data_IF_498340570845
#
_entry.id   IF_498340570845
#
_cell.length_a   1.000
_cell.length_b   1.000
_cell.length_c   1.000
_cell.angle_alpha   90.00
_cell.angle_beta   90.00
_cell.angle_gamma   90.00
#
_symmetry.space_group_name_H-M   'P 1'
#
loop_
_entity.id
_entity.type
_entity.pdbx_description
1 polymer ?
#
# COMPACT_ATOMS: atom_id res chain seq x y z
N UNK A 1 52.52 71.42 21.40
CA UNK A 1 52.50 71.07 23.18
C UNK A 1 52.06 69.93 23.20
N UNK A 2 53.10 69.18 23.81
CA UNK A 2 53.14 67.51 24.27
C UNK A 2 51.92 66.74 24.24
N UNK A 3 52.32 65.61 23.86
CA UNK A 3 53.14 65.12 24.42
C UNK A 3 52.68 63.50 24.49
N UNK A 4 53.23 62.27 24.22
CA UNK A 4 53.57 60.98 24.51
C UNK A 4 52.60 59.93 24.69
N UNK A 5 53.09 59.28 23.54
CA UNK A 5 53.81 57.63 24.26
C UNK A 5 52.67 56.93 25.09
N UNK A 6 52.41 56.00 24.28
CA UNK A 6 52.99 55.28 25.11
C UNK A 6 52.67 53.60 23.97
N UNK A 7 53.87 52.40 23.94
CA UNK A 7 53.75 51.41 23.46
C UNK A 7 52.88 50.58 24.73
N UNK A 8 52.55 49.50 23.80
CA UNK A 8 52.43 48.43 24.62
C UNK A 8 51.99 47.09 23.63
N UNK A 9 52.87 46.38 22.72
CA UNK A 9 52.77 45.04 22.71
C UNK A 9 51.71 44.17 23.65
N UNK A 10 50.85 43.47 23.01
CA UNK A 10 50.96 42.09 24.28
C UNK A 10 50.21 41.32 22.63
N UNK A 11 50.95 39.87 22.08
CA UNK A 11 50.86 38.63 22.23
C UNK A 11 49.17 38.23 21.48
N UNK A 12 49.36 37.72 20.55
CA UNK A 12 47.97 36.96 20.19
C UNK A 12 47.78 35.78 21.18
N UNK A 13 46.84 35.77 21.43
CA UNK A 13 46.41 34.39 22.09
C UNK A 13 46.52 32.94 21.21
N UNK A 14 46.31 31.76 22.24
CA UNK A 14 46.92 30.26 21.26
C UNK A 14 45.60 29.61 20.19
N UNK A 15 46.01 29.75 19.48
CA UNK A 15 45.30 28.38 18.66
C UNK A 15 44.77 27.43 19.92
N UNK A 16 43.44 27.02 19.68
CA UNK A 16 42.92 25.60 20.09
C UNK A 16 41.35 25.72 20.27
N UNK A 17 40.85 25.62 19.29
CA UNK A 17 39.62 24.99 19.88
C UNK A 17 38.74 24.20 18.38
N UNK A 18 39.39 23.11 17.97
CA UNK A 18 38.96 22.06 17.36
C UNK A 18 37.20 22.40 17.62
N UNK A 19 36.78 22.83 16.61
CA UNK A 19 34.98 22.53 16.71
C UNK A 19 35.38 21.44 15.81
N UNK A 20 35.00 20.31 16.39
CA UNK A 20 34.37 19.26 16.03
C UNK A 20 32.92 19.84 15.69
N UNK A 21 33.06 19.74 13.77
CA UNK A 21 32.10 20.10 13.03
C UNK A 21 31.58 18.07 13.34
N UNK A 22 30.50 18.37 13.91
CA UNK A 22 29.92 16.89 14.63
C UNK A 22 28.89 17.09 12.47
N UNK A 23 29.32 17.10 11.43
CA UNK A 23 28.32 16.77 10.59
C UNK A 23 27.23 15.71 11.09
N UNK A 24 26.54 15.92 11.66
CA UNK A 24 25.30 15.11 11.56
C UNK A 24 24.99 14.74 10.52
N UNK A 25 25.05 13.40 10.27
CA UNK A 25 24.98 12.50 9.05
C UNK A 25 23.65 12.16 9.43
N UNK A 26 22.39 13.13 9.20
CA UNK A 26 21.32 12.28 8.92
C UNK A 26 21.53 11.35 8.09
N UNK A 27 21.85 9.88 8.73
CA UNK A 27 21.54 8.96 7.74
C UNK A 27 19.81 8.81 7.91
N UNK A 28 20.25 9.56 6.57
CA UNK A 28 18.27 9.25 5.83
C UNK A 28 18.22 7.36 6.03
N UNK A 29 17.38 7.12 7.01
CA UNK A 29 17.36 6.19 7.23
C UNK A 29 16.18 6.19 5.74
N UNK A 30 16.40 5.15 4.78
CA UNK A 30 15.99 5.10 3.17
C UNK A 30 14.58 4.24 4.01
N UNK A 31 13.35 5.35 3.94
CA UNK A 31 12.41 4.81 4.61
C UNK A 31 11.80 3.63 3.90
N UNK A 32 11.77 2.75 4.71
CA UNK A 32 11.11 1.71 3.11
C UNK A 32 9.80 1.87 2.69
N UNK A 33 9.78 1.93 1.30
CA UNK A 33 8.57 2.26 1.42
C UNK A 33 7.00 1.48 1.76
N UNK A 34 6.04 2.20 1.94
CA UNK A 34 5.22 1.85 2.99
C UNK A 34 4.77 0.46 2.15
N UNK A 35 4.47 -0.68 2.00
CA UNK A 35 4.15 -1.58 1.71
C UNK A 35 2.62 -1.06 1.38
N UNK A 36 2.15 -2.18 0.49
CA UNK A 36 0.64 -1.64 -0.28
C UNK A 36 -0.17 -2.27 -0.10
N UNK A 37 -1.13 -1.35 1.40
CA UNK A 37 -2.30 -2.59 1.81
C UNK A 37 -3.21 -3.16 0.93
N UNK A 38 -3.48 -4.30 1.08
CA UNK A 38 -4.11 -4.99 -0.07
C UNK A 38 -5.12 -5.73 0.79
N UNK A 39 -7.03 -5.96 0.81
CA UNK A 39 -7.88 -6.18 1.21
C UNK A 39 -8.02 -7.81 0.25
N UNK A 40 -7.71 -8.88 0.80
CA UNK A 40 -8.32 -10.18 0.54
C UNK A 40 -9.62 -10.53 1.25
N UNK A 41 -10.59 -10.42 0.18
CA UNK A 41 -12.25 -10.90 0.40
C UNK A 41 -12.17 -12.40 -0.18
N UNK A 42 -12.05 -13.43 0.41
CA UNK A 42 -12.46 -14.76 -0.20
C UNK A 42 -13.01 -15.60 0.81
N UNK A 43 -14.14 -16.07 0.68
CA UNK A 43 -14.48 -17.48 1.88
C UNK A 43 -13.95 -18.67 1.54
N UNK A 44 -13.02 -19.04 0.74
CA UNK A 44 -12.30 -20.15 0.67
C UNK A 44 -10.58 -19.99 0.94
N UNK A 45 -10.92 -20.75 2.41
CA UNK A 45 -9.82 -20.50 3.51
C UNK A 45 -8.22 -20.50 3.10
N UNK A 46 -8.25 -22.07 1.57
CA UNK A 46 -7.06 -22.92 1.16
C UNK A 46 -6.76 -21.53 0.32
N UNK A 47 -7.67 -20.93 -0.43
CA UNK A 47 -7.65 -19.81 -1.49
C UNK A 47 -6.35 -18.68 -0.92
N UNK A 48 -7.78 -18.09 -0.01
CA UNK A 48 -7.44 -17.01 0.55
C UNK A 48 -5.70 -16.77 1.23
N UNK A 49 -5.32 -18.13 1.78
CA UNK A 49 -3.88 -17.96 2.39
C UNK A 49 -2.92 -18.35 1.45
N UNK A 50 -3.23 -19.28 0.67
CA UNK A 50 -2.46 -19.09 -1.03
C UNK A 50 -2.14 -17.86 -1.55
N UNK A 51 -3.25 -16.88 -1.66
CA UNK A 51 -3.45 -15.29 -2.14
C UNK A 51 -2.57 -14.88 -0.85
N UNK A 52 -2.47 -14.50 0.23
CA UNK A 52 -2.03 -13.95 1.20
C UNK A 52 -0.59 -14.27 1.25
N UNK A 53 -0.04 -15.37 1.50
CA UNK A 53 1.23 -15.96 1.14
C UNK A 53 2.08 -15.05 -0.58
N UNK A 54 1.59 -15.01 -1.86
CA UNK A 54 1.78 -14.61 -2.82
C UNK A 54 2.00 -12.87 -2.74
N UNK A 55 0.76 -12.22 -1.93
CA UNK A 55 1.15 -10.86 -2.06
C UNK A 55 1.99 -10.17 -1.22
N UNK A 56 2.21 -11.43 0.28
CA UNK A 56 3.37 -10.95 0.80
C UNK A 56 4.60 -10.77 0.10
N UNK A 57 4.56 -11.96 -0.39
CA UNK A 57 6.19 -12.43 -1.18
C UNK A 57 5.96 -11.36 -2.50
N UNK A 58 5.24 -10.84 -3.12
CA UNK A 58 5.45 -9.75 -3.90
C UNK A 58 5.39 -8.16 -3.80
N UNK A 59 5.76 -7.94 -2.08
CA UNK A 59 5.66 -7.05 -1.30
C UNK A 59 4.82 -6.10 -1.11
N UNK A 60 3.86 -7.03 -0.97
CA UNK A 60 1.99 -6.27 -0.70
C UNK A 60 2.22 -6.47 1.28
N UNK A 61 1.43 -5.95 1.49
CA UNK A 61 0.50 -6.30 3.01
C UNK A 61 -0.71 -6.72 2.76
N UNK A 62 -0.73 -7.57 2.99
CA UNK A 62 -2.41 -8.66 2.74
C UNK A 62 -3.00 -8.48 3.85
N UNK A 63 -3.96 -8.25 3.99
CA UNK A 63 -5.00 -8.57 5.37
C UNK A 63 -6.20 -9.15 4.62
N UNK A 64 -6.66 -10.40 5.10
CA UNK A 64 -7.85 -11.47 5.11
C UNK A 64 -9.02 -11.19 5.62
N UNK A 65 -9.75 -11.04 5.06
CA UNK A 65 -11.70 -11.28 5.40
C UNK A 65 -12.62 -12.41 4.81
N UNK A 66 -12.97 -13.48 5.34
CA UNK A 66 -13.74 -14.67 4.93
C UNK A 66 -15.14 -13.74 4.84
N UNK A 67 -15.54 -12.96 5.16
CA UNK A 67 -16.92 -12.39 5.36
C UNK A 67 -17.17 -11.17 4.82
N UNK A 68 -18.12 -10.62 4.43
CA UNK A 68 -18.43 -9.38 3.83
C UNK A 68 -18.83 -8.43 4.76
N UNK A 69 -19.08 -8.98 6.01
CA UNK A 69 -18.82 -8.09 7.34
C UNK A 69 -17.69 -7.66 7.73
N UNK A 70 -16.79 -9.06 7.57
CA UNK A 70 -15.73 -8.54 7.75
C UNK A 70 -14.73 -7.36 7.17
N UNK A 71 -14.97 -7.73 5.89
CA UNK A 71 -14.32 -6.87 4.62
C UNK A 71 -14.89 -5.14 4.76
N UNK A 72 -16.18 -5.22 5.40
CA UNK A 72 -16.71 -4.22 5.41
C UNK A 72 -16.48 -3.39 7.17
N UNK A 73 -16.22 -4.21 7.78
CA UNK A 73 -14.95 -3.67 9.06
C UNK A 73 -14.03 -3.26 8.85
N UNK A 74 -12.88 -3.64 8.07
CA UNK A 74 -11.86 -3.16 7.63
C UNK A 74 -11.57 -2.10 6.88
N UNK A 75 -12.73 -2.33 6.02
CA UNK A 75 -12.72 -0.71 4.89
C UNK A 75 -12.97 0.25 5.69
N UNK A 76 -13.93 0.44 6.95
CA UNK A 76 -13.89 1.65 7.88
C UNK A 76 -12.73 1.75 8.73
N UNK A 77 -12.12 0.73 9.26
CA UNK A 77 -10.97 0.78 9.97
C UNK A 77 -9.22 1.17 9.43
N UNK A 78 -9.03 1.11 8.08
CA UNK A 78 -8.69 0.99 7.47
C UNK A 78 -8.29 1.41 5.83
N UNK A 79 -7.59 2.29 4.85
CA UNK A 79 -7.20 2.31 3.75
C UNK A 79 -6.83 0.88 2.98
N UNK A 80 -7.19 0.59 1.93
CA UNK A 80 -6.55 -0.10 0.79
C UNK A 80 -6.13 0.56 -0.21
N UNK A 81 -5.19 0.19 -0.73
CA UNK A 81 -4.71 0.53 -2.03
C UNK A 81 -5.35 -0.52 -3.48
N UNK A 82 -5.66 -1.95 -2.81
CA UNK A 82 -6.06 -2.68 -3.43
C UNK A 82 -7.16 -3.70 -2.82
N UNK A 83 -8.21 -4.04 -3.50
CA UNK A 83 -8.97 -4.87 -3.02
C UNK A 83 -9.26 -6.10 -3.70
N UNK A 84 -8.91 -7.70 -3.88
CA UNK A 84 -9.41 -8.59 -3.96
C UNK A 84 -10.46 -9.11 -3.50
N UNK A 85 -11.88 -9.12 -4.70
CA UNK A 85 -12.82 -9.25 -3.52
C UNK A 85 -13.72 -10.61 -4.17
N UNK A 86 -14.11 -11.77 -3.88
CA UNK A 86 -14.73 -12.33 -4.58
C UNK A 86 -16.49 -12.17 -4.33
N UNK A 87 -17.20 -12.76 -5.31
CA UNK A 87 -18.30 -12.08 -5.70
C UNK A 87 -18.83 -13.29 -4.78
N UNK A 88 -18.76 -14.33 -4.55
CA UNK A 88 -19.71 -14.98 -4.06
C UNK A 88 -19.37 -15.51 -2.43
N UNK A 89 -20.01 -14.77 -1.78
CA UNK A 89 -19.51 -14.70 -0.46
C UNK A 89 -20.85 -15.86 0.57
N UNK A 90 -20.52 -16.34 1.95
CA UNK A 90 -21.47 -16.73 2.19
C UNK A 90 -22.66 -16.45 3.03
N UNK A 91 -22.19 -14.61 3.39
CA UNK A 91 -22.94 -13.98 3.93
C UNK A 91 -23.36 -12.26 3.22
N UNK A 92 -22.79 -12.30 1.96
CA UNK A 92 -23.34 -11.51 1.29
C UNK A 92 -22.93 -11.63 0.04
N UNK A 93 -22.84 -10.84 -0.84
CA UNK A 93 -22.15 -10.32 -2.35
C UNK A 93 -20.82 -9.69 -2.60
N UNK A 94 -19.92 -10.03 -2.67
CA UNK A 94 -18.79 -8.89 -3.27
C UNK A 94 -18.99 -7.64 -3.88
N UNK A 95 -20.25 -7.74 -4.72
CA UNK A 95 -20.93 -6.22 -5.53
C UNK A 95 -21.63 -5.29 -4.15
N UNK A 96 -22.29 -6.30 -3.03
CA UNK A 96 -22.71 -5.20 -2.29
C UNK A 96 -21.84 -4.36 -1.09
N UNK A 97 -20.92 -5.31 -0.64
CA UNK A 97 -19.28 -5.21 -0.22
C UNK A 97 -19.14 -3.95 -0.59
N UNK A 98 -18.57 -3.89 -2.19
CA UNK A 98 -17.91 -2.56 -2.41
C UNK A 98 -18.77 -1.39 -2.78
N UNK A 99 -20.17 -1.53 -2.85
CA UNK A 99 -21.26 -0.45 -3.18
C UNK A 99 -21.64 0.08 -1.99
N UNK A 100 -21.45 -0.71 -0.81
CA UNK A 100 -21.47 -0.07 0.52
C UNK A 100 -20.44 0.48 0.96
N UNK A 101 -19.09 0.22 0.39
CA UNK A 101 -18.09 1.06 0.79
C UNK A 101 -17.93 2.05 0.32
N UNK A 102 -18.23 2.17 -1.45
CA UNK A 102 -18.07 3.15 -1.92
C UNK A 102 -18.66 4.52 -1.64
N UNK A 103 -20.18 4.40 -1.27
CA UNK A 103 -21.27 4.82 -1.12
C UNK A 103 -20.77 5.76 0.34
N UNK A 104 -20.20 4.74 1.56
CA UNK A 104 -19.11 5.59 2.63
C UNK A 104 -17.72 6.31 2.28
N UNK A 105 -17.58 6.22 1.15
CA UNK A 105 -16.00 6.79 0.85
C UNK A 105 -14.68 6.09 1.09
N UNK A 106 -15.21 5.00 1.78
CA UNK A 106 -14.12 4.16 2.16
C UNK A 106 -12.88 3.49 1.03
N UNK A 107 -13.53 3.50 -0.08
CA UNK A 107 -12.66 3.25 -1.37
C UNK A 107 -12.30 4.06 -2.68
N UNK A 108 -12.28 5.42 -2.14
CA UNK A 108 -11.56 6.62 -2.53
C UNK A 108 -10.09 6.03 -3.68
N UNK A 109 -9.55 5.23 -3.12
CA UNK A 109 -8.26 5.05 -4.31
C UNK A 109 -7.68 4.25 -4.18
N UNK A 110 -8.58 3.07 -3.67
CA UNK A 110 -8.57 1.60 -3.76
C UNK A 110 -8.77 1.08 -5.48
N UNK A 111 -7.91 0.33 -6.13
CA UNK A 111 -8.45 -0.66 -7.16
C UNK A 111 -8.92 -1.80 -6.77
N UNK A 112 -10.01 -1.74 -7.65
CA UNK A 112 -10.73 -3.48 -7.30
C UNK A 112 -10.85 -4.29 -8.14
N UNK A 113 -10.45 -5.65 -7.76
CA UNK A 113 -10.62 -6.58 -8.90
C UNK A 113 -11.70 -7.46 -8.23
N UNK A 114 -12.49 -7.99 -8.85
CA UNK A 114 -13.69 -8.80 -8.58
C UNK A 114 -12.93 -10.56 -8.76
N UNK A 115 -13.49 -11.16 -8.47
CA UNK A 115 -13.10 -12.59 -8.43
C UNK A 115 -14.53 -13.33 -8.77
N UNK A 116 -14.77 -14.45 -9.56
CA UNK A 116 -15.94 -15.08 -9.72
C UNK A 116 -15.88 -16.61 -10.14
N UNK A 117 -16.37 -17.79 -9.58
CA UNK A 117 -16.36 -18.99 -10.62
C UNK A 117 -17.04 -19.33 -11.41
N UNK A 118 -18.38 -18.17 -11.62
CA UNK A 118 -19.34 -17.80 -12.81
C UNK A 118 -18.90 -16.49 -13.50
N UNK A 119 -18.53 -17.09 -14.66
CA UNK A 119 -17.91 -15.38 -14.93
C UNK A 119 -19.11 -15.53 -16.50
N UNK A 120 -20.68 -15.35 -16.30
CA UNK A 120 -21.09 -14.94 -17.17
C UNK A 120 -21.28 -13.61 -17.54
N UNK A 121 -22.47 -13.06 -18.31
CA UNK A 121 -22.49 -11.95 -19.01
C UNK A 121 -22.95 -10.75 -18.03
N UNK A 122 -23.88 -11.09 -17.14
CA UNK A 122 -24.56 -10.19 -16.11
C UNK A 122 -23.96 -10.21 -15.58
N UNK A 123 -22.61 -11.24 -14.81
CA UNK A 123 -21.99 -10.44 -13.82
C UNK A 123 -20.77 -9.79 -14.02
N UNK A 124 -20.15 -10.04 -15.17
CA UNK A 124 -18.98 -9.23 -15.74
C UNK A 124 -19.65 -7.56 -16.67
N UNK A 125 -21.33 -7.66 -16.48
CA UNK A 125 -21.62 -6.02 -16.61
C UNK A 125 -21.84 -5.57 -15.60
N UNK A 126 -22.23 -6.33 -14.43
CA UNK A 126 -22.23 -5.52 -12.66
C UNK A 126 -20.80 -5.15 -12.35
N UNK A 127 -19.82 -5.85 -12.76
CA UNK A 127 -18.65 -5.73 -12.46
C UNK A 127 -18.16 -4.28 -12.73
N UNK A 128 -18.72 -4.07 -14.45
CA UNK A 128 -18.01 -3.07 -15.03
C UNK A 128 -19.41 -1.61 -14.08
N UNK A 129 -20.00 -1.83 -13.64
CA UNK A 129 -20.47 -0.92 -12.81
C UNK A 129 -20.00 0.26 -11.91
N UNK A 130 -18.77 -0.58 -11.41
CA UNK A 130 -17.76 -0.38 -10.31
C UNK A 130 -16.47 0.53 -11.34
N UNK A 131 -16.48 2.05 -11.16
CA UNK A 131 -15.76 2.83 -11.83
C UNK A 131 -13.97 2.16 -11.44
N UNK A 132 -13.34 1.80 -12.60
CA UNK A 132 -12.00 1.56 -12.25
C UNK A 132 -12.10 0.14 -12.18
N UNK A 133 -12.98 -1.00 -12.20
CA UNK A 133 -12.67 -2.22 -11.24
C UNK A 133 -12.42 -2.83 -12.64
N UNK A 134 -12.23 -4.01 -12.21
CA UNK A 134 -11.40 -5.20 -12.77
C UNK A 134 -12.41 -6.40 -12.59
N UNK A 135 -12.73 -7.45 -13.70
CA UNK A 135 -13.38 -8.54 -13.68
C UNK A 135 -12.38 -9.70 -13.84
N UNK A 136 -12.03 -10.68 -12.96
CA UNK A 136 -11.33 -11.78 -13.26
C UNK A 136 -11.70 -13.02 -12.76
N UNK A 137 -12.02 -13.99 -14.10
CA UNK A 137 -12.38 -15.45 -13.42
C UNK A 137 -11.92 -16.38 -12.74
N UNK A 138 -12.15 -17.01 -12.10
CA UNK A 138 -11.79 -18.07 -11.51
C UNK A 138 -11.84 -19.33 -12.85
N UNK A 139 -10.95 -20.42 -12.88
CA UNK A 139 -9.44 -20.28 -12.05
C UNK A 139 -8.95 -19.39 -12.91
N UNK A 140 -7.95 -18.87 -12.38
CA UNK A 140 -6.86 -17.88 -13.22
C UNK A 140 -5.27 -18.31 -12.33
N UNK A 141 -4.59 -17.84 -12.91
CA UNK A 141 -3.16 -17.97 -12.84
C UNK A 141 -2.53 -17.08 -12.19
N UNK A 142 -1.63 -16.98 -11.05
CA UNK A 142 -0.99 -16.38 -10.21
C UNK A 142 0.05 -15.19 -10.97
N UNK A 143 0.61 -15.86 -12.53
CA UNK A 143 1.19 -14.91 -13.27
C UNK A 143 0.30 -13.68 -13.79
N UNK A 144 -1.05 -13.87 -14.46
CA UNK A 144 -1.49 -13.05 -15.03
C UNK A 144 -2.16 -12.44 -13.98
N UNK A 145 -2.63 -12.70 -12.36
CA UNK A 145 -2.92 -11.85 -11.58
C UNK A 145 -1.81 -10.98 -11.43
N UNK A 146 -0.66 -11.45 -11.26
CA UNK A 146 0.71 -10.65 -10.84
C UNK A 146 0.45 -9.23 -11.78
N UNK A 147 0.66 -10.53 -13.58
CA UNK A 147 1.35 -9.08 -14.72
C UNK A 147 -0.42 -7.64 -14.58
N UNK A 148 -1.40 -8.15 -13.63
CA UNK A 148 -2.30 -7.19 -14.03
C UNK A 148 -2.36 -6.11 -12.61
N UNK A 149 -1.76 -6.30 -11.66
CA UNK A 149 -1.49 -5.21 -10.73
C UNK A 149 -0.38 -4.75 -10.58
N UNK A 150 0.99 -5.35 -11.52
CA UNK A 150 1.77 -4.38 -11.96
C UNK A 150 1.24 -3.29 -13.10
N UNK A 151 0.27 -3.94 -13.80
CA UNK A 151 -0.67 -2.75 -14.75
C UNK A 151 -1.08 -1.70 -14.01
N UNK A 152 -1.71 -1.78 -13.04
CA UNK A 152 -2.29 -1.12 -11.62
C UNK A 152 -1.54 -0.38 -11.24
N UNK A 153 -0.21 -0.70 -10.92
CA UNK A 153 0.65 0.29 -9.94
C UNK A 153 2.10 -0.23 -10.81
N UNK A 154 2.24 1.21 -11.68
CA UNK A 154 3.54 0.70 -12.57
C UNK A 154 4.72 1.56 -11.81
N UNK A 155 4.59 1.88 -10.89
CA UNK A 155 6.11 2.73 -10.30
C UNK A 155 5.71 2.29 -9.14
N UNK A 156 5.46 0.65 -8.22
CA UNK A 156 5.22 0.43 -6.74
C UNK A 156 6.32 -0.98 -7.36
N UNK A 157 7.42 -0.84 -6.35
CA UNK A 157 8.52 -1.80 -6.03
C UNK A 157 7.63 -3.46 -6.11
N UNK A 158 7.64 -3.91 -6.80
CA UNK A 158 6.87 -5.68 -6.55
C UNK A 158 8.50 -6.17 -6.66
N UNK A 159 8.90 -7.47 -5.81
CA UNK A 159 9.20 -8.28 -6.13
C UNK A 159 9.61 -8.98 -7.68
N UNK A 160 10.52 -8.80 -8.24
CA UNK A 160 10.61 -9.87 -9.13
C UNK A 160 11.30 -11.49 -8.09
N UNK A 161 10.86 -12.10 -8.54
CA UNK A 161 11.15 -13.22 -8.19
C UNK A 161 11.26 -14.62 -9.47
#
# INVERSE_FOLDING_TARGET
MNSKSNTQTCLPPPSTDLACNSTDAKESKAAIPPMLQVLLLEDNVELAELLRLMFEMWGFQPTVAHLGREASRLLEEQEFRLALVDIDLPDTTGFEVVAGALARGWLRNTKIIFFSGDPSDDRVAMARQFPGSIFVPKPFEMKNLMGLIQKLFPNEPTCEC
#
